data_IF_967295052116
#
_entry.id   IF_967295052116
#
_cell.length_a   1.000
_cell.length_b   1.000
_cell.length_c   1.000
_cell.angle_alpha   90.00
_cell.angle_beta   90.00
_cell.angle_gamma   90.00
#
_symmetry.space_group_name_H-M   'P 1'
#
loop_
_entity.id
_entity.type
_entity.pdbx_description
1 polymer ?
#
# COMPACT_ATOMS: atom_id res chain seq x y z
N UNK A 1 12.48 12.90 -7.80
CA UNK A 1 13.03 13.75 -8.65
C UNK A 1 12.38 15.58 -8.76
N UNK A 2 11.53 15.79 -8.02
CA UNK A 2 10.87 16.83 -7.66
C UNK A 2 10.35 17.57 -6.63
N UNK A 3 11.70 16.60 -5.44
CA UNK A 3 11.28 16.46 -3.88
C UNK A 3 11.35 18.37 -3.81
N UNK A 4 12.05 18.92 -4.31
CA UNK A 4 12.12 20.79 -4.04
C UNK A 4 10.61 21.19 -4.13
N UNK A 5 10.08 20.78 -4.80
CA UNK A 5 8.33 21.18 -5.12
C UNK A 5 7.63 20.65 -3.57
N UNK A 6 7.91 19.63 -2.66
CA UNK A 6 7.23 19.84 -1.33
C UNK A 6 7.70 20.64 -0.35
N UNK A 7 6.60 21.07 0.07
CA UNK A 7 6.47 22.63 0.61
C UNK A 7 6.43 22.09 2.25
N UNK A 8 5.77 20.76 2.70
CA UNK A 8 6.06 20.24 4.19
C UNK A 8 5.32 19.13 3.87
N UNK A 9 5.72 17.84 4.63
CA UNK A 9 5.29 17.08 5.12
C UNK A 9 4.37 16.22 5.98
N UNK A 10 2.80 16.19 5.65
CA UNK A 10 2.11 16.00 6.07
C UNK A 10 2.39 14.39 6.90
N UNK A 11 1.83 14.84 8.44
CA UNK A 11 1.96 13.38 9.16
C UNK A 11 0.43 12.82 9.09
N UNK A 12 0.60 11.31 9.25
CA UNK A 12 -0.88 10.49 8.56
C UNK A 12 -2.72 10.97 9.89
N UNK A 13 -1.84 11.06 11.53
CA UNK A 13 -2.99 12.02 12.07
C UNK A 13 -3.54 13.60 11.24
N UNK A 14 -2.57 14.32 10.71
CA UNK A 14 -2.96 15.61 9.88
C UNK A 14 -3.42 15.05 8.37
N UNK A 15 -3.23 14.27 7.70
CA UNK A 15 -4.07 13.48 6.51
C UNK A 15 -3.69 12.30 6.53
N UNK A 16 -4.66 11.69 6.73
CA UNK A 16 -4.46 9.77 6.82
C UNK A 16 -4.34 9.42 4.89
N UNK A 17 -2.94 8.85 4.54
CA UNK A 17 -3.07 8.34 3.51
C UNK A 17 -4.41 7.46 2.91
N UNK A 18 -4.31 7.37 1.41
CA UNK A 18 -4.89 6.93 1.00
C UNK A 18 -4.55 5.04 1.15
N UNK A 19 -5.70 4.01 1.03
CA UNK A 19 -4.91 2.59 1.26
C UNK A 19 -3.75 2.36 0.10
N UNK A 20 -2.30 1.80 0.28
CA UNK A 20 -1.51 1.53 -0.42
C UNK A 20 -0.90 2.48 -1.00
N UNK A 21 -0.94 3.97 -0.49
CA UNK A 21 -0.29 4.72 -1.05
C UNK A 21 1.15 4.79 -0.56
N UNK A 22 2.04 5.48 -1.81
CA UNK A 22 3.35 4.87 -2.02
C UNK A 22 3.90 3.70 -2.18
N UNK A 23 3.12 2.79 -2.15
CA UNK A 23 3.70 1.02 -2.69
C UNK A 23 3.76 1.21 -4.12
N UNK A 24 4.12 0.05 -4.97
CA UNK A 24 3.78 -0.14 -6.45
C UNK A 24 3.61 -1.52 -5.96
N UNK A 25 2.18 -1.80 -6.53
CA UNK A 25 2.04 -3.41 -6.69
C UNK A 25 2.26 -4.04 -8.78
N UNK A 26 2.50 -4.90 -8.83
CA UNK A 26 2.37 -6.09 -9.93
C UNK A 26 1.47 -6.92 -10.04
N UNK A 27 0.59 -6.67 -11.04
CA UNK A 27 -0.59 -7.30 -11.34
C UNK A 27 0.40 -8.57 -12.35
N UNK A 28 -0.22 -10.22 -11.91
CA UNK A 28 0.49 -11.09 -12.85
C UNK A 28 -0.91 -11.75 -13.47
N UNK A 29 -0.86 -12.34 -14.26
CA UNK A 29 -1.98 -13.37 -15.05
C UNK A 29 -1.82 -14.26 -13.63
N UNK A 30 -2.73 -15.17 -13.27
CA UNK A 30 -3.12 -16.01 -12.25
C UNK A 30 -2.58 -17.42 -12.79
N UNK A 31 -1.47 -18.06 -11.94
CA UNK A 31 -0.82 -19.52 -12.42
C UNK A 31 0.42 -19.16 -13.26
N UNK A 32 1.27 -18.15 -13.79
CA UNK A 32 2.15 -18.05 -14.33
C UNK A 32 3.46 -17.96 -13.15
N UNK A 33 3.44 -19.57 -12.93
CA UNK A 33 4.48 -19.67 -11.67
C UNK A 33 5.66 -19.12 -12.27
N UNK A 34 6.13 -18.37 -13.72
CA UNK A 34 7.60 -18.49 -14.59
C UNK A 34 7.82 -16.43 -14.10
N UNK A 35 6.36 -16.25 -14.24
CA UNK A 35 6.55 -14.88 -13.66
C UNK A 35 6.57 -14.09 -12.64
N UNK A 36 5.79 -15.34 -11.82
CA UNK A 36 6.13 -15.09 -10.07
C UNK A 36 7.43 -15.19 -9.66
N UNK A 37 8.13 -16.29 -10.30
CA UNK A 37 9.39 -16.09 -9.73
C UNK A 37 10.31 -14.90 -10.38
N UNK A 38 10.09 -14.28 -11.26
CA UNK A 38 10.80 -13.31 -11.72
C UNK A 38 10.51 -12.11 -10.99
N UNK A 39 9.09 -11.98 -10.46
CA UNK A 39 8.72 -10.52 -9.98
C UNK A 39 9.33 -10.81 -8.04
N UNK A 40 9.44 -12.56 -8.03
CA UNK A 40 9.34 -12.60 -6.28
C UNK A 40 10.54 -11.92 -5.13
N UNK A 41 11.87 -10.98 -6.24
CA UNK A 41 12.95 -10.78 -5.01
C UNK A 41 12.37 -8.86 -5.35
N UNK A 42 11.25 -8.58 -5.68
CA UNK A 42 10.70 -7.33 -5.90
C UNK A 42 9.79 -6.89 -4.60
N UNK A 43 9.58 -7.79 -4.19
CA UNK A 43 8.36 -7.86 -2.86
C UNK A 43 8.98 -7.80 -1.79
N UNK A 44 8.72 -6.72 -1.15
CA UNK A 44 9.03 -6.20 0.27
C UNK A 44 7.62 -6.70 1.40
N UNK A 45 7.91 -8.13 1.65
CA UNK A 45 7.36 -8.38 3.11
C UNK A 45 6.42 -7.39 3.91
N UNK A 46 6.92 -6.36 4.57
CA UNK A 46 6.50 -5.54 5.45
C UNK A 46 5.15 -5.00 4.73
N UNK A 47 5.73 -3.92 3.60
CA UNK A 47 5.15 -3.37 3.29
C UNK A 47 3.83 -4.17 2.56
N UNK A 48 3.82 -5.43 2.21
CA UNK A 48 2.43 -6.46 1.57
C UNK A 48 1.91 -6.42 2.59
N UNK A 49 2.14 -7.18 3.60
CA UNK A 49 1.76 -7.08 4.67
C UNK A 49 0.70 -5.57 5.10
N UNK A 50 0.75 -4.67 5.46
CA UNK A 50 0.53 -3.10 5.61
C UNK A 50 -0.77 -3.22 4.12
N UNK A 51 -0.35 -3.18 3.12
CA UNK A 51 -0.88 -3.12 2.12
C UNK A 51 -2.01 -3.58 1.89
N UNK A 52 -1.74 -4.91 2.57
CA UNK A 52 -2.99 -6.25 2.28
C UNK A 52 -4.11 -6.02 2.93
N UNK A 53 -3.63 -5.63 4.48
CA UNK A 53 -4.34 -4.88 6.13
C UNK A 53 -5.39 -3.53 4.96
N UNK A 54 -4.47 -2.48 4.53
CA UNK A 54 -5.07 -1.53 4.55
C UNK A 54 -6.28 -1.65 3.38
N UNK A 55 -6.30 -2.49 1.98
CA UNK A 55 -7.06 -2.72 0.96
C UNK A 55 -7.89 -3.80 1.61
N UNK A 56 -8.09 -4.93 2.49
CA UNK A 56 -8.94 -5.42 3.23
C UNK A 56 -9.74 -4.23 3.95
N UNK A 57 -9.32 -3.41 4.72
CA UNK A 57 -10.54 -2.28 4.86
C UNK A 57 -11.06 -1.67 3.95
N UNK A 58 -10.09 -1.37 3.33
CA UNK A 58 -11.18 -0.52 2.25
C UNK A 58 -12.26 -1.56 1.38
N UNK A 59 -11.82 -2.15 0.76
CA UNK A 59 -12.99 -3.38 0.04
C UNK A 59 -13.86 -3.64 1.54
N UNK A 60 -13.60 -4.26 2.93
CA UNK A 60 -14.83 -3.82 3.69
C UNK A 60 -15.69 -2.88 4.06
N UNK A 61 -15.07 -1.84 3.57
CA UNK A 61 -16.51 -0.72 4.00
C UNK A 61 -16.99 -0.06 2.42
N UNK A 62 -16.80 -0.56 1.13
CA UNK A 62 -16.76 -0.59 -0.22
C UNK A 62 -16.37 0.70 -0.56
N UNK A 63 -15.03 0.23 -0.14
CA UNK A 63 -13.74 1.44 -1.00
C UNK A 63 -14.15 1.73 -2.20
N UNK A 64 -14.28 2.59 -2.84
CA UNK A 64 -14.23 3.18 -4.37
C UNK A 64 -13.70 4.47 -4.14
N UNK A 65 -12.54 4.18 -5.32
CA UNK A 65 -11.81 5.59 -5.83
C UNK A 65 -12.70 7.23 -5.30
N UNK A 66 -14.51 7.10 -5.53
CA UNK A 66 -15.24 8.18 -4.65
C UNK A 66 -15.75 8.11 -3.53
N UNK A 67 -14.53 7.63 -2.48
CA UNK A 67 -15.49 6.87 -1.11
C UNK A 67 -13.98 8.10 -0.21
N UNK A 68 -14.66 9.19 0.83
CA UNK A 68 -13.16 9.14 1.29
C UNK A 68 -12.74 8.53 2.43
N UNK A 69 -11.98 8.04 2.12
CA UNK A 69 -11.13 7.26 3.02
C UNK A 69 -9.91 6.55 3.17
N UNK A 70 -9.32 6.82 3.85
CA UNK A 70 -7.97 6.70 4.40
C UNK A 70 -7.67 5.57 5.27
N UNK A 71 -6.76 5.30 4.82
CA UNK A 71 -6.20 3.73 5.67
C UNK A 71 -4.70 3.52 5.25
N UNK A 72 -4.01 3.38 6.81
CA UNK A 72 -2.54 3.68 7.04
C UNK A 72 -1.88 2.12 8.43
N UNK A 73 -1.55 1.25 7.71
CA UNK A 73 -1.02 0.12 8.29
C UNK A 73 0.54 0.39 8.63
N UNK A 74 1.14 0.41 9.97
CA UNK A 74 2.35 0.16 10.41
C UNK A 74 2.51 -0.97 10.86
N UNK A 75 4.09 -1.87 10.70
CA UNK A 75 4.92 -2.26 11.18
C UNK A 75 5.42 -2.34 12.32
N UNK A 76 4.40 -2.42 13.81
CA UNK A 76 5.53 -2.42 14.82
C UNK A 76 6.25 -2.81 15.38
N UNK A 77 7.33 -3.95 16.00
CA UNK A 77 7.83 -5.06 17.02
C UNK A 77 7.02 -6.39 16.42
N UNK A 78 7.22 -6.30 14.60
CA UNK A 78 6.55 -7.35 14.43
C UNK A 78 5.64 -7.54 14.44
N UNK A 79 4.35 -6.72 14.64
CA UNK A 79 3.15 -6.68 14.58
C UNK A 79 2.83 -5.93 13.67
N UNK A 80 1.31 -6.00 13.14
CA UNK A 80 0.64 -5.05 12.43
C UNK A 80 -0.74 -4.40 13.30
#
# INVERSE_FOLDING_TARGET
GLEDRIRSVLTAEQSLPAPGQGALGIELVAGDAAMAAVVAPLDDPGTAHCVKAERAFSRALGGSCQVPLGGYAVMEEGKL
#
